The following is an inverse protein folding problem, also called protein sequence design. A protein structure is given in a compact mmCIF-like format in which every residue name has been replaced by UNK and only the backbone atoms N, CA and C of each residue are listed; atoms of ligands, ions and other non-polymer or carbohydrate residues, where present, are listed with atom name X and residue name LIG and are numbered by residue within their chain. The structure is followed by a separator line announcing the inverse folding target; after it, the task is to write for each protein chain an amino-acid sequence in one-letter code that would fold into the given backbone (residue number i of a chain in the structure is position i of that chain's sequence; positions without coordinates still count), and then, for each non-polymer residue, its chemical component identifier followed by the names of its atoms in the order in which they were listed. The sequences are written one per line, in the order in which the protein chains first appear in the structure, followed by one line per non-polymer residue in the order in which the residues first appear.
data_IF_877907552506
#
_entry.id   IF_877907552506
#
_cell.length_a   1.000
_cell.length_b   1.000
_cell.length_c   1.000
_cell.angle_alpha   90.00
_cell.angle_beta   90.00
_cell.angle_gamma   90.00
#
_symmetry.space_group_name_H-M   'P 1'
#
loop_
_entity.id
_entity.type
_entity.pdbx_description
1 polymer ?
#
# COMPACT_ATOMS: atom_id res chain seq x y z
N UNK A 1 32.33 -39.88 -27.94
CA UNK A 1 30.80 -39.26 -27.60
C UNK A 1 30.40 -38.06 -29.13
N UNK A 2 29.62 -37.36 -29.14
CA UNK A 2 29.25 -36.39 -30.33
C UNK A 2 29.12 -35.15 -30.14
N UNK A 3 29.03 -34.77 -28.84
CA UNK A 3 28.69 -33.71 -28.34
C UNK A 3 29.46 -33.85 -27.16
N UNK A 4 30.61 -32.61 -27.08
CA UNK A 4 30.60 -32.11 -25.30
C UNK A 4 31.12 -30.67 -25.17
N UNK A 5 30.19 -30.46 -23.82
CA UNK A 5 30.26 -28.79 -23.31
C UNK A 5 29.17 -27.72 -24.17
N UNK A 6 28.69 -28.36 -25.68
CA UNK A 6 28.02 -27.46 -26.20
C UNK A 6 28.88 -27.56 -27.76
N UNK A 7 30.09 -28.09 -27.82
CA UNK A 7 30.84 -28.35 -28.88
C UNK A 7 30.91 -29.87 -29.74
N UNK A 8 30.83 -29.69 -30.81
CA UNK A 8 30.73 -30.84 -31.49
C UNK A 8 32.23 -31.37 -31.86
N UNK A 9 32.26 -32.94 -30.99
CA UNK A 9 33.40 -33.34 -30.74
C UNK A 9 34.40 -34.07 -32.28
N UNK A 10 33.24 -34.15 -33.68
CA UNK A 10 33.92 -34.10 -35.03
C UNK A 10 34.60 -33.40 -35.32
N UNK A 11 34.83 -31.97 -35.11
CA UNK A 11 35.75 -30.79 -35.16
C UNK A 11 36.99 -30.48 -34.81
N UNK A 12 36.79 -31.53 -33.35
CA UNK A 12 38.19 -31.54 -33.32
C UNK A 12 38.82 -33.03 -33.66
N UNK A 13 38.77 -33.67 -34.40
CA UNK A 13 38.99 -34.92 -34.82
C UNK A 13 40.12 -34.86 -35.60
N UNK A 14 41.85 -34.59 -35.46
CA UNK A 14 43.01 -34.90 -36.34
C UNK A 14 44.10 -35.40 -36.09
N UNK A 15 44.80 -35.97 -37.18
CA UNK A 15 45.65 -36.83 -37.06
C UNK A 15 46.99 -36.07 -36.20
N UNK A 16 46.91 -34.82 -36.23
CA UNK A 16 48.25 -33.69 -35.44
C UNK A 16 47.63 -33.18 -34.08
N UNK A 17 46.45 -33.74 -33.57
CA UNK A 17 45.59 -33.07 -32.76
C UNK A 17 47.19 -32.70 -31.40
N UNK A 18 47.57 -33.82 -31.09
CA UNK A 18 48.45 -33.81 -29.83
C UNK A 18 49.75 -33.21 -30.05
N UNK A 19 50.44 -32.94 -31.07
CA UNK A 19 51.73 -31.95 -31.72
C UNK A 19 51.27 -30.08 -31.14
N UNK A 20 49.84 -30.00 -31.59
CA UNK A 20 49.29 -28.79 -32.08
C UNK A 20 49.17 -28.51 -30.53
N UNK A 21 48.56 -29.21 -29.38
CA UNK A 21 47.94 -29.30 -27.99
C UNK A 21 49.63 -28.98 -27.58
N UNK A 22 50.63 -29.49 -27.50
CA UNK A 22 52.10 -29.81 -26.97
C UNK A 22 52.58 -27.97 -27.57
N UNK A 23 52.42 -27.33 -28.60
CA UNK A 23 52.69 -26.28 -28.98
C UNK A 23 52.04 -25.21 -28.18
N UNK A 24 50.51 -25.14 -27.65
CA UNK A 24 49.65 -24.66 -27.09
C UNK A 24 50.04 -24.68 -25.28
N UNK A 25 50.51 -25.71 -25.04
CA UNK A 25 50.86 -25.83 -23.70
C UNK A 25 52.14 -24.93 -23.51
N UNK A 26 52.63 -25.33 -24.23
CA UNK A 26 54.42 -24.36 -24.13
C UNK A 26 54.05 -23.20 -24.80
N UNK A 27 52.88 -22.48 -25.41
CA UNK A 27 52.75 -20.84 -25.44
C UNK A 27 52.00 -20.36 -23.83
N UNK A 28 50.76 -20.69 -23.26
CA UNK A 28 50.59 -20.88 -22.48
C UNK A 28 51.81 -21.01 -20.77
N UNK A 29 52.30 -21.78 -20.71
CA UNK A 29 53.64 -21.73 -19.98
C UNK A 29 54.26 -20.39 -20.11
N UNK A 30 54.82 -19.76 -21.22
CA UNK A 30 55.70 -18.68 -21.72
C UNK A 30 54.93 -17.62 -21.17
N UNK A 31 53.33 -17.55 -21.40
CA UNK A 31 52.34 -16.42 -20.74
C UNK A 31 52.01 -16.41 -19.56
N UNK A 32 51.88 -17.62 -18.66
CA UNK A 32 52.11 -17.57 -17.37
C UNK A 32 52.94 -17.07 -16.51
N UNK A 33 54.60 -17.48 -16.98
CA UNK A 33 55.88 -16.92 -16.94
C UNK A 33 55.93 -15.68 -17.22
N UNK A 34 55.23 -15.20 -18.00
CA UNK A 34 55.12 -13.68 -18.63
C UNK A 34 54.33 -12.76 -17.15
N UNK A 35 53.46 -13.64 -16.61
CA UNK A 35 52.67 -13.06 -15.72
C UNK A 35 51.35 -12.53 -16.41
N UNK A 36 50.64 -13.20 -17.37
CA UNK A 36 49.99 -12.74 -18.15
C UNK A 36 48.54 -12.19 -17.44
N UNK A 37 48.55 -13.45 -16.59
CA UNK A 37 47.27 -14.06 -15.62
C UNK A 37 47.82 -13.79 -14.25
N UNK A 38 48.29 -12.72 -13.79
CA UNK A 38 48.60 -12.36 -12.26
C UNK A 38 47.93 -10.80 -12.53
N UNK A 39 46.45 -11.16 -11.57
CA UNK A 39 45.57 -10.44 -11.25
C UNK A 39 46.32 -9.47 -9.90
N UNK A 40 46.94 -9.23 -9.83
CA UNK A 40 47.76 -8.13 -9.15
C UNK A 40 46.77 -6.55 -8.42
N UNK A 41 46.10 -6.91 -8.15
CA UNK A 41 45.00 -6.14 -7.53
C UNK A 41 45.77 -5.03 -6.38
N UNK A 42 46.68 -4.22 -7.36
CA UNK A 42 47.21 -2.93 -6.20
C UNK A 42 45.98 -3.02 -4.76
N UNK A 43 47.01 -2.90 -3.80
CA UNK A 43 45.98 -2.96 -2.37
C UNK A 43 46.12 -2.29 -1.79
N UNK A 44 44.55 -1.00 -2.01
CA UNK A 44 44.07 -0.18 -1.78
C UNK A 44 44.57 0.07 -0.47
N UNK A 45 44.67 1.97 -0.18
CA UNK A 45 45.69 2.71 0.72
C UNK A 45 43.93 3.04 1.44
N UNK A 46 44.44 2.95 2.53
CA UNK A 46 43.21 3.46 4.19
C UNK A 46 42.55 4.54 3.36
N UNK A 47 43.16 5.55 2.71
CA UNK A 47 42.90 6.82 2.37
C UNK A 47 41.74 6.45 1.16
N UNK A 48 42.44 5.72 0.20
CA UNK A 48 41.36 5.44 -0.84
C UNK A 48 40.26 4.90 -0.45
N UNK A 49 40.14 4.14 0.38
CA UNK A 49 38.74 3.04 0.75
C UNK A 49 37.74 3.97 1.87
N UNK A 50 38.70 5.16 2.55
CA UNK A 50 37.95 5.86 3.38
C UNK A 50 37.21 7.12 2.08
N UNK A 51 37.85 7.56 0.80
CA UNK A 51 37.14 7.89 -0.17
C UNK A 51 35.60 7.48 -0.91
N UNK A 52 36.37 5.97 -1.13
CA UNK A 52 35.01 5.41 -1.44
C UNK A 52 33.91 5.03 -0.79
N UNK A 53 33.75 4.66 1.01
CA UNK A 53 33.04 4.71 1.20
C UNK A 53 31.80 6.37 1.41
N UNK A 54 32.81 7.28 1.74
CA UNK A 54 32.20 8.91 1.54
C UNK A 54 31.36 8.98 0.26
N UNK A 55 32.36 8.45 -1.00
CA UNK A 55 31.13 9.06 -1.94
C UNK A 55 30.11 7.79 -1.64
N UNK A 56 30.11 6.74 -1.49
CA UNK A 56 28.77 5.99 -1.71
C UNK A 56 27.93 6.62 -0.90
N UNK A 57 28.38 7.09 0.80
CA UNK A 57 26.95 7.89 1.26
C UNK A 57 26.53 8.88 0.87
N UNK A 58 27.69 9.83 0.00
CA UNK A 58 26.85 10.90 -0.73
C UNK A 58 26.04 10.04 -1.74
N UNK A 59 26.34 9.46 -2.32
CA UNK A 59 25.70 8.95 -3.97
C UNK A 59 24.28 8.35 -3.32
N UNK A 60 24.06 7.84 -2.07
CA UNK A 60 22.71 7.37 -1.48
C UNK A 60 21.57 8.75 -0.93
N UNK A 61 22.78 9.21 0.05
CA UNK A 61 22.28 10.64 0.34
C UNK A 61 21.92 11.51 -0.70
N UNK A 62 22.24 11.19 -2.05
CA UNK A 62 21.75 12.30 -2.76
C UNK A 62 20.69 11.50 -3.59
N UNK A 63 20.59 9.87 -3.68
CA UNK A 63 19.49 9.71 -4.57
C UNK A 63 18.16 9.71 -3.48
N UNK A 64 18.32 9.99 -2.06
CA UNK A 64 17.36 9.34 -1.22
C UNK A 64 17.08 11.09 -1.23
N UNK A 65 17.36 12.61 -1.43
CA UNK A 65 16.80 13.48 -1.83
C UNK A 65 16.21 13.76 -3.04
N UNK A 66 16.70 13.20 -3.99
CA UNK A 66 15.82 13.28 -5.34
C UNK A 66 14.82 12.32 -5.21
N UNK A 67 14.36 11.14 -4.70
CA UNK A 67 13.33 10.58 -4.21
C UNK A 67 12.15 11.20 -3.45
N UNK A 68 12.80 12.02 -2.64
CA UNK A 68 11.60 13.15 -1.35
C UNK A 68 11.19 14.06 -2.14
N UNK A 69 11.93 14.82 -3.26
CA UNK A 69 11.71 15.47 -4.30
C UNK A 69 10.27 15.11 -4.88
N UNK A 70 10.80 13.78 -5.51
CA UNK A 70 9.72 13.54 -6.47
C UNK A 70 8.28 13.12 -5.88
N UNK A 71 8.10 12.50 -4.52
CA UNK A 71 7.26 12.48 -3.93
C UNK A 71 6.59 13.73 -3.59
N UNK A 72 7.45 14.71 -3.20
CA UNK A 72 6.72 16.14 -3.33
C UNK A 72 6.35 16.91 -4.35
N UNK A 73 6.06 16.14 -5.43
CA UNK A 73 5.71 16.73 -6.85
C UNK A 73 4.59 15.82 -6.83
N UNK A 74 3.26 16.63 -6.50
CA UNK A 74 2.06 16.10 -6.42
C UNK A 74 1.22 17.06 -7.87
N UNK A 75 0.15 16.40 -8.02
CA UNK A 75 -0.44 17.24 -9.20
C UNK A 75 -1.67 18.19 -8.22
N UNK A 76 -1.35 19.63 -8.37
CA UNK A 76 -1.96 20.40 -7.57
C UNK A 76 -0.93 21.78 -7.37
N UNK A 77 -2.16 22.67 -6.40
CA UNK A 77 -1.22 23.83 -5.49
C UNK A 77 -0.29 23.08 -4.37
N UNK A 78 0.73 23.75 -3.83
CA UNK A 78 1.57 23.17 -2.87
C UNK A 78 0.74 24.27 -2.10
N UNK A 79 0.52 23.29 -0.70
CA UNK A 79 0.57 24.32 0.67
C UNK A 79 1.59 24.92 1.43
N UNK A 80 1.28 26.40 1.68
CA UNK A 80 2.37 26.60 1.97
C UNK A 80 2.62 26.05 3.29
N UNK A 81 3.83 26.53 4.13
CA UNK A 81 4.65 25.76 4.97
C UNK A 81 4.16 26.69 6.43
N UNK A 82 3.47 27.71 6.55
CA UNK A 82 3.56 28.59 7.11
C UNK A 82 1.63 28.25 8.02
N UNK A 83 0.73 27.46 6.75
CA UNK A 83 -0.51 26.73 6.95
C UNK A 83 -0.40 25.68 8.15
N UNK A 84 0.77 24.97 7.86
CA UNK A 84 1.12 23.49 8.46
C UNK A 84 1.99 23.73 10.16
N UNK A 85 1.22 23.15 10.56
CA UNK A 85 2.13 23.78 12.26
C UNK A 85 3.41 21.77 11.98
N UNK A 86 4.47 22.73 12.39
CA UNK A 86 5.67 21.56 11.97
C UNK A 86 5.58 21.61 13.48
N UNK A 87 6.15 19.79 14.23
CA UNK A 87 6.16 19.34 15.09
C UNK A 87 7.59 19.31 15.47
N UNK A 88 7.74 19.86 16.87
CA UNK A 88 9.63 20.50 17.43
C UNK A 88 10.44 19.12 17.32
N UNK A 89 9.86 17.61 17.38
CA UNK A 89 10.97 16.96 17.32
C UNK A 89 11.49 16.58 16.01
N UNK A 90 10.76 16.29 14.77
CA UNK A 90 11.23 16.06 14.01
C UNK A 90 12.21 17.07 13.00
N UNK A 91 12.38 18.53 13.85
CA UNK A 91 13.44 19.21 13.71
C UNK A 91 14.49 18.90 14.32
N UNK A 92 14.05 18.84 15.62
CA UNK A 92 15.23 18.67 16.48
C UNK A 92 15.91 17.79 16.06
N UNK A 93 15.64 16.48 15.99
CA UNK A 93 16.13 15.27 15.37
C UNK A 93 16.97 15.52 13.69
N UNK A 94 16.60 16.27 13.29
CA UNK A 94 16.94 16.84 11.80
C UNK A 94 18.59 17.74 12.15
N UNK A 95 18.58 18.15 13.00
CA UNK A 95 19.37 19.70 13.11
C UNK A 95 20.27 18.78 14.21
N UNK A 96 19.85 17.79 14.84
CA UNK A 96 21.26 16.95 15.75
C UNK A 96 21.82 16.35 15.14
N UNK A 97 21.61 15.61 13.61
CA UNK A 97 21.99 14.89 12.98
C UNK A 97 22.86 15.40 12.00
N UNK A 98 22.81 16.94 12.18
CA UNK A 98 24.07 17.77 11.52
C UNK A 98 24.92 18.55 12.20
N UNK A 99 24.76 17.67 13.89
CA UNK A 99 25.84 18.21 14.51
C UNK A 99 25.12 19.66 15.28
N UNK A 100 24.04 19.96 15.20
CA UNK A 100 23.51 21.19 15.95
C UNK A 100 22.69 20.90 17.19
N UNK A 101 23.45 21.00 18.23
CA UNK A 101 22.89 21.15 19.24
C UNK A 101 21.87 21.79 19.75
N UNK A 102 20.53 21.59 19.96
CA UNK A 102 19.67 22.69 19.46
C UNK A 102 19.65 22.26 21.71
N UNK A 103 19.68 23.44 22.25
CA UNK A 103 19.27 23.14 23.60
C UNK A 103 17.77 23.10 24.14
N UNK A 104 17.52 22.03 24.74
CA UNK A 104 16.00 21.59 24.47
C UNK A 104 15.11 22.83 25.38
N UNK A 105 15.36 23.76 25.61
CA UNK A 105 14.53 25.15 26.65
C UNK A 105 14.03 26.10 25.64
N UNK A 106 14.23 25.58 24.01
CA UNK A 106 13.73 26.76 23.65
C UNK A 106 12.44 27.75 23.85
N UNK A 107 12.42 28.79 24.74
CA UNK A 107 11.96 29.63 25.57
C UNK A 107 10.09 29.47 25.28
N UNK A 108 9.76 29.10 24.01
CA UNK A 108 8.70 29.07 23.71
C UNK A 108 7.52 28.11 24.63
N UNK A 109 7.90 27.12 25.09
CA UNK A 109 7.19 26.35 25.86
C UNK A 109 5.99 26.89 27.08
N UNK A 110 5.55 27.97 26.54
CA UNK A 110 4.60 28.97 27.60
C UNK A 110 2.91 28.25 27.44
N UNK A 111 2.89 27.41 26.44
CA UNK A 111 1.34 26.59 26.22
C UNK A 111 1.20 25.84 27.07
N UNK A 112 1.82 25.22 27.56
CA UNK A 112 1.81 23.34 28.25
C UNK A 112 0.82 23.88 29.01
N UNK A 113 0.35 24.79 29.83
CA UNK A 113 -0.66 24.81 30.92
C UNK A 113 -1.61 25.47 30.04
N UNK A 114 -2.03 25.69 28.95
CA UNK A 114 -3.92 26.07 28.81
C UNK A 114 -4.37 24.58 27.60
N UNK A 115 -3.94 23.80 27.85
CA UNK A 115 -4.08 22.90 26.44
C UNK A 115 -4.84 21.65 27.91
N UNK A 116 -4.34 21.85 28.88
CA UNK A 116 -4.71 20.69 30.03
C UNK A 116 -6.40 21.36 30.20
N UNK A 117 -7.18 20.82 28.99
CA UNK A 117 -8.71 20.68 29.63
C UNK A 117 -8.85 20.18 31.17
N UNK A 118 -9.44 21.03 32.03
CA UNK A 118 -9.82 20.40 33.32
C UNK A 118 -10.66 19.36 32.78
N UNK A 119 -10.52 18.06 33.30
CA UNK A 119 -11.52 16.77 33.21
C UNK A 119 -12.87 16.96 33.77
N UNK A 120 -13.98 17.78 33.32
CA UNK A 120 -15.48 17.97 33.83
C UNK A 120 -15.66 16.37 33.22
N UNK A 121 -16.21 15.85 34.59
CA UNK A 121 -16.56 14.14 34.51
C UNK A 121 -17.82 14.03 33.40
N UNK A 122 -17.61 13.47 32.66
CA UNK A 122 -18.26 13.22 31.18
C UNK A 122 -19.87 13.38 31.56
N UNK A 123 -20.20 14.27 31.34
CA UNK A 123 -21.89 14.10 30.92
C UNK A 123 -22.45 13.19 30.11
N UNK A 124 -22.90 12.28 30.87
CA UNK A 124 -23.52 10.92 30.18
C UNK A 124 -23.48 11.02 28.88
N UNK A 125 -22.23 10.41 27.47
CA UNK A 125 -22.96 10.37 26.35
C UNK A 125 -24.06 10.54 26.30
N UNK A 126 -24.60 11.70 25.42
CA UNK A 126 -25.90 11.19 24.75
C UNK A 126 -26.37 9.79 23.80
N UNK A 127 -26.87 9.33 24.32
CA UNK A 127 -27.09 8.34 23.39
C UNK A 127 -27.69 8.46 22.13
N UNK A 128 -26.80 7.88 21.09
CA UNK A 128 -27.12 8.25 19.69
C UNK A 128 -28.55 7.56 19.37
N UNK A 129 -29.40 7.85 19.79
CA UNK A 129 -30.83 8.54 19.75
C UNK A 129 -31.27 9.14 18.26
N UNK A 130 -31.63 8.89 17.41
CA UNK A 130 -32.28 10.18 16.05
C UNK A 130 -32.70 10.78 16.50
N UNK A 131 -32.26 12.20 17.65
CA UNK A 131 -32.81 13.10 17.70
C UNK A 131 -33.32 14.09 16.38
N UNK A 132 -34.53 13.94 16.11
CA UNK A 132 -35.31 14.70 15.10
C UNK A 132 -34.35 16.57 14.77
N UNK A 133 -34.10 16.79 13.85
CA UNK A 133 -33.39 17.84 14.18
C UNK A 133 -33.43 19.24 14.70
N UNK A 134 -35.35 19.20 15.19
CA UNK A 134 -36.10 20.66 15.38
C UNK A 134 -36.20 19.86 17.21
N UNK A 135 -35.17 19.75 18.08
CA UNK A 135 -35.90 19.44 19.20
C UNK A 135 -37.07 19.96 20.37
N UNK A 136 -38.03 20.59 19.48
CA UNK A 136 -39.12 21.10 19.74
C UNK A 136 -40.21 19.91 19.73
N UNK A 137 -40.26 19.26 19.00
CA UNK A 137 -41.17 18.12 18.66
C UNK A 137 -40.47 16.54 18.91
N UNK A 138 -41.64 15.99 19.41
CA UNK A 138 -41.43 14.45 19.59
C UNK A 138 -40.84 13.59 18.34
N UNK A 139 -40.33 13.13 18.41
CA UNK A 139 -40.06 12.16 16.70
C UNK A 139 -41.42 11.86 16.61
N UNK A 140 -42.27 11.39 15.18
CA UNK A 140 -43.49 11.01 14.80
C UNK A 140 -43.83 9.67 15.03
N UNK A 141 -42.72 8.67 15.39
CA UNK A 141 -42.55 7.32 15.66
C UNK A 141 -43.64 7.22 17.41
N UNK A 142 -43.39 8.02 18.28
CA UNK A 142 -43.64 8.16 19.43
C UNK A 142 -44.64 9.32 19.74
N UNK A 143 -44.64 10.57 18.99
CA UNK A 143 -45.83 11.60 19.49
C UNK A 143 -47.58 11.25 19.95
N UNK A 144 -47.93 10.42 18.76
CA UNK A 144 -49.13 9.76 18.96
C UNK A 144 -49.26 8.57 19.54
N UNK A 145 -48.11 8.14 20.73
CA UNK A 145 -48.32 6.93 21.98
C UNK A 145 -48.19 7.84 23.23
N UNK A 146 -49.13 7.46 24.03
CA UNK A 146 -49.55 7.59 25.43
C UNK A 146 -48.03 7.59 26.38
N UNK A 147 -47.18 6.37 26.48
CA UNK A 147 -46.39 5.93 27.45
C UNK A 147 -45.12 5.44 26.71
N UNK A 148 -44.47 5.11 27.00
CA UNK A 148 -43.06 4.01 26.75
C UNK A 148 -43.54 3.12 26.65
N UNK A 149 -44.02 2.63 27.70
CA UNK A 149 -44.60 1.35 27.44
C UNK A 149 -45.44 1.07 26.19
N UNK A 150 -45.94 1.78 25.60
CA UNK A 150 -46.88 1.96 24.40
C UNK A 150 -46.00 1.47 22.88
N UNK A 151 -45.10 2.75 23.13
CA UNK A 151 -43.77 3.00 22.16
C UNK A 151 -42.97 1.39 21.87
N UNK A 152 -43.06 1.13 23.13
CA UNK A 152 -42.04 -0.19 23.30
C UNK A 152 -43.00 -1.63 22.50
N UNK A 153 -44.32 -1.75 23.16
CA UNK A 153 -45.33 -2.35 22.79
C UNK A 153 -45.65 -2.81 21.28
N UNK A 154 -45.49 -1.13 20.61
CA UNK A 154 -45.93 -0.96 18.87
C UNK A 154 -44.64 -1.30 18.27
N UNK A 155 -43.54 -0.93 18.54
CA UNK A 155 -42.27 -1.33 17.96
C UNK A 155 -42.10 -2.90 17.93
N UNK A 156 -42.59 -3.42 19.20
CA UNK A 156 -42.74 -5.24 19.07
C UNK A 156 -43.66 -5.83 17.85
N UNK A 157 -45.01 -5.06 18.01
CA UNK A 157 -45.89 -5.66 16.89
C UNK A 157 -45.56 -4.97 15.65
N UNK A 158 -44.61 -3.92 15.37
CA UNK A 158 -43.92 -3.67 13.30
C UNK A 158 -43.10 -4.69 13.69
N UNK A 159 -42.20 -5.20 14.53
CA UNK A 159 -41.21 -6.10 14.12
C UNK A 159 -42.35 -7.48 14.09
N UNK A 160 -42.76 -8.03 14.37
CA UNK A 160 -43.88 -9.24 14.39
C UNK A 160 -44.29 -9.04 13.05
N UNK A 161 -45.13 -7.85 12.20
CA UNK A 161 -45.55 -7.72 10.84
C UNK A 161 -44.65 -7.81 9.74
N UNK A 162 -43.34 -7.32 10.49
CA UNK A 162 -42.29 -7.73 8.86
C UNK A 162 -41.69 -8.81 8.52
N UNK A 163 -41.88 -9.67 9.55
CA UNK A 163 -41.88 -11.66 9.42
C UNK A 163 -42.08 -12.21 8.83
N UNK A 164 -43.02 -11.90 8.01
CA UNK A 164 -43.77 -12.76 6.35
C UNK A 164 -43.05 -12.17 5.47
N UNK A 165 -42.57 -10.71 5.28
CA UNK A 165 -42.05 -10.18 4.10
C UNK A 165 -40.29 -10.69 4.12
N UNK A 166 -39.51 -10.49 5.59
CA UNK A 166 -37.91 -10.96 5.86
C UNK A 166 -38.03 -12.65 5.18
N UNK A 167 -39.11 -13.79 5.82
CA UNK A 167 -39.08 -15.03 5.67
C UNK A 167 -38.86 -15.08 3.84
N UNK A 168 -39.70 -14.37 2.99
CA UNK A 168 -40.24 -14.18 1.71
C UNK A 168 -38.65 -13.44 1.02
N UNK A 169 -37.93 -12.97 2.41
CA UNK A 169 -36.57 -12.17 1.35
C UNK A 169 -36.68 -11.02 0.77
N UNK A 170 -37.65 -10.14 1.40
CA UNK A 170 -38.20 -8.72 0.82
C UNK A 170 -37.02 -7.56 1.14
N UNK A 171 -36.73 -6.84 0.67
CA UNK A 171 -35.85 -5.34 0.63
C UNK A 171 -36.52 -4.51 1.30
N UNK A 172 -37.69 -4.75 1.88
CA UNK A 172 -39.13 -3.93 2.39
C UNK A 172 -39.97 -4.39 2.17
N UNK A 173 -40.83 -2.79 2.86
CA UNK A 173 -42.41 -2.72 2.10
C UNK A 173 -42.86 -2.78 1.27
N UNK A 174 -41.78 -1.68 0.19
CA UNK A 174 -41.89 -1.45 -0.85
C UNK A 174 -41.88 -2.11 -2.28
N UNK A 175 -41.02 -3.43 -1.67
CA UNK A 175 -40.39 -4.69 -2.25
C UNK A 175 -41.61 -5.60 -2.89
N UNK A 176 -42.69 -5.05 -3.61
CA UNK A 176 -43.76 -5.94 -4.32
C UNK A 176 -43.39 -6.63 -6.02
N UNK A 177 -42.38 -6.41 -6.33
CA UNK A 177 -41.78 -7.06 -7.71
C UNK A 177 -42.13 -8.47 -7.66
N UNK A 178 -43.18 -8.61 -8.76
CA UNK A 178 -43.41 -9.96 -9.55
C UNK A 178 -42.83 -10.61 -10.53
N UNK A 179 -41.81 -11.63 -9.80
CA UNK A 179 -41.02 -12.39 -11.22
C UNK A 179 -41.72 -12.89 -11.66
N UNK A 180 -41.36 -13.01 -13.10
CA UNK A 180 -41.64 -14.16 -14.00
C UNK A 180 -40.62 -15.35 -13.90
N UNK A 181 -41.41 -16.41 -13.57
CA UNK A 181 -41.27 -17.41 -13.16
C UNK A 181 -40.93 -18.56 -14.59
N UNK A 182 -41.88 -18.26 -15.24
CA UNK A 182 -42.41 -18.97 -16.36
C UNK A 182 -41.87 -17.94 -17.70
N UNK A 183 -40.41 -17.17 -17.90
CA UNK A 183 -40.83 -16.72 -19.53
C UNK A 183 -40.77 -17.19 -20.27
N UNK A 184 -41.78 -16.62 -21.55
CA UNK A 184 -42.15 -16.95 -22.69
C UNK A 184 -40.95 -17.71 -23.36
N UNK A 185 -40.11 -17.18 -23.35
CA UNK A 185 -38.84 -17.07 -24.31
C UNK A 185 -38.49 -18.12 -24.35
N UNK A 186 -38.17 -18.97 -22.98
CA UNK A 186 -37.55 -20.03 -22.67
C UNK A 186 -38.34 -21.25 -23.07
N UNK A 187 -40.00 -21.03 -22.71
CA UNK A 187 -40.87 -22.47 -22.60
C UNK A 187 -41.42 -22.09 -23.92
N UNK A 188 -41.80 -21.46 -24.90
CA UNK A 188 -42.42 -21.12 -25.77
C UNK A 188 -41.33 -21.67 -27.44
N UNK A 189 -41.83 -22.12 -28.24
CA UNK A 189 -41.28 -22.61 -29.58
C UNK A 189 -40.52 -23.66 -29.82
N UNK A 190 -39.78 -23.68 -31.18
CA UNK A 190 -38.46 -25.18 -31.09
C UNK A 190 -37.59 -24.21 -31.35
N UNK A 191 -36.19 -24.71 -31.86
CA UNK A 191 -35.05 -24.50 -32.61
C UNK A 191 -35.43 -24.97 -34.08
N UNK A 192 -35.04 -24.64 -34.72
CA UNK A 192 -35.30 -24.60 -36.32
C UNK A 192 -33.66 -24.25 -36.90
N UNK A 193 -33.63 -25.30 -38.07
CA UNK A 193 -32.25 -25.31 -38.85
C UNK A 193 -32.43 -23.58 -38.92
N UNK A 194 -31.23 -23.27 -39.33
CA UNK A 194 -30.85 -21.19 -39.04
C UNK A 194 -30.49 -20.99 -37.92
N UNK A 195 -30.85 -19.46 -37.84
CA UNK A 195 -30.77 -18.44 -36.87
C UNK A 195 -31.84 -18.88 -35.45
N UNK A 196 -30.29 -18.76 -34.22
CA UNK A 196 -30.71 -18.80 -32.89
C UNK A 196 -31.11 -17.99 -32.29
N UNK A 197 -31.90 -17.87 -31.37
CA UNK A 197 -32.89 -16.99 -30.63
C UNK A 197 -31.73 -16.28 -29.41
N UNK A 198 -31.40 -17.69 -28.94
CA UNK A 198 -29.94 -16.77 -27.55
C UNK A 198 -28.49 -17.31 -27.95
N UNK A 199 -27.46 -17.16 -27.92
CA UNK A 199 -25.76 -17.18 -28.06
C UNK A 199 -25.61 -18.21 -26.94
#
# INVERSE_FOLDING_TARGET
PEIWEGHNIADYIDPDIMMKLEQLEKEEELKEIAGEYDSDSESEDEEMMGIRQLAQQIREKKKMKILESKEKNIHGPRMPRTAKKIQQKTLEQEMTNLGVGLPGNIEGRKSRSITRKRKREDSEEGASMPVSRNGSRPPRDVSGLRDAKMVKKAKIMMKNAQKVMNQMGKKGEADRAVFDLKPKHLFSGKRKAGSTTQR
#
